data_IF_579243286522
#
_entry.id   IF_579243286522
#
_cell.length_a   1.000
_cell.length_b   1.000
_cell.length_c   1.000
_cell.angle_alpha   90.00
_cell.angle_beta   90.00
_cell.angle_gamma   90.00
#
_symmetry.space_group_name_H-M   'P 1'
#
loop_
_entity.id
_entity.type
_entity.pdbx_description
1 polymer ?
#
# COMPACT_ATOMS: atom_id res chain seq x y z
N UNK A 1 22.57 -19.34 19.02
CA UNK A 1 22.94 -18.06 18.07
C UNK A 1 21.60 -17.37 18.17
N UNK A 2 21.98 -16.37 19.09
CA UNK A 2 20.23 -15.66 19.06
C UNK A 2 20.78 -13.99 18.56
N UNK A 3 20.40 -13.84 17.00
CA UNK A 3 20.50 -12.19 16.37
C UNK A 3 18.87 -12.18 16.88
N UNK A 4 18.79 -11.16 17.41
CA UNK A 4 18.09 -10.13 17.79
C UNK A 4 17.60 -9.62 16.30
N UNK A 5 15.82 -9.65 16.47
CA UNK A 5 15.22 -8.73 15.32
C UNK A 5 15.17 -7.53 15.84
N UNK A 6 16.50 -6.88 16.03
CA UNK A 6 16.33 -5.56 15.92
C UNK A 6 15.12 -4.28 15.00
N UNK A 7 14.22 -3.95 16.34
CA UNK A 7 13.06 -2.85 15.82
C UNK A 7 13.62 -1.85 15.11
N UNK A 8 13.36 -1.78 13.86
CA UNK A 8 14.03 -0.77 12.75
C UNK A 8 12.71 0.63 13.19
N UNK A 9 12.69 1.02 14.43
CA UNK A 9 12.01 2.22 14.57
C UNK A 9 12.49 3.49 13.73
N UNK A 10 12.08 4.02 13.31
CA UNK A 10 11.80 5.21 12.98
C UNK A 10 13.45 6.46 13.35
N UNK A 11 13.87 6.31 11.72
CA UNK A 11 14.66 7.56 11.21
C UNK A 11 14.39 7.87 10.24
N UNK A 12 13.32 8.72 9.34
CA UNK A 12 12.91 9.24 8.55
C UNK A 12 12.89 8.41 6.97
N UNK A 13 12.35 6.90 7.31
CA UNK A 13 12.04 5.45 6.50
C UNK A 13 10.57 4.94 6.95
N UNK A 14 9.83 4.47 5.31
CA UNK A 14 8.86 4.19 5.44
C UNK A 14 9.36 2.34 6.23
N UNK A 15 8.32 2.53 6.95
CA UNK A 15 8.03 0.61 7.35
C UNK A 15 7.58 -0.45 6.26
N UNK A 16 8.73 -0.90 5.94
CA UNK A 16 7.89 -1.68 5.26
C UNK A 16 7.41 -3.03 5.18
N UNK A 17 7.51 -3.60 6.21
CA UNK A 17 6.49 -4.29 7.11
C UNK A 17 4.86 -3.89 7.20
N UNK A 18 4.82 -2.73 7.62
CA UNK A 18 3.63 -2.09 7.71
C UNK A 18 3.13 -2.37 6.32
N UNK A 19 3.88 -1.66 5.39
CA UNK A 19 3.31 -1.73 3.84
C UNK A 19 3.29 -2.50 3.31
N UNK A 20 4.25 -3.82 3.40
CA UNK A 20 4.05 -5.73 2.67
C UNK A 20 2.76 -5.97 3.56
N UNK A 21 2.07 -5.57 4.86
CA UNK A 21 0.39 -5.90 5.56
C UNK A 21 -0.24 -5.08 4.87
N UNK A 22 -0.43 -3.75 4.44
CA UNK A 22 -1.42 -3.10 3.97
C UNK A 22 -1.73 -3.70 2.39
N UNK A 23 -0.77 -4.08 1.71
CA UNK A 23 -0.82 -4.33 0.23
C UNK A 23 -1.28 -6.12 0.43
N UNK A 24 -1.13 -6.51 0.71
CA UNK A 24 -2.17 -7.74 1.48
C UNK A 24 -3.48 -7.73 1.82
N UNK A 25 -3.35 -7.20 2.55
CA UNK A 25 -4.67 -6.75 2.85
C UNK A 25 -5.99 -6.00 1.45
N UNK A 26 -4.81 -4.84 1.20
CA UNK A 26 -5.77 -4.55 -0.26
C UNK A 26 -6.04 -5.37 -1.28
N UNK A 27 -5.04 -6.11 -1.52
CA UNK A 27 -5.12 -7.42 -2.45
C UNK A 27 -6.36 -8.23 -2.21
N UNK A 28 -6.48 -8.72 -0.82
CA UNK A 28 -7.94 -9.41 -0.50
C UNK A 28 -9.05 -8.72 -0.74
N UNK A 29 -9.10 -7.54 -0.96
CA UNK A 29 -10.43 -7.10 -0.26
C UNK A 29 -10.95 -6.39 -1.82
N UNK A 30 -9.55 -5.54 -2.74
CA UNK A 30 -10.03 -5.65 -3.99
C UNK A 30 -10.48 -6.70 -4.88
N UNK A 31 -9.69 -7.65 -4.91
CA UNK A 31 -10.64 -9.04 -5.05
C UNK A 31 -11.89 -9.89 -4.59
N UNK A 32 -12.19 -8.67 -3.55
CA UNK A 32 -14.10 -8.92 -2.78
C UNK A 32 -15.10 -7.90 -4.34
N UNK A 33 -14.41 -7.38 -4.52
CA UNK A 33 -14.78 -6.34 -4.86
C UNK A 33 -14.78 -6.78 -6.87
N UNK A 34 -16.67 -7.28 -6.66
CA UNK A 34 -17.16 -7.72 -7.58
C UNK A 34 -17.44 -6.27 -8.58
N UNK A 35 -16.83 -6.06 -9.72
CA UNK A 35 -17.88 -4.79 -10.77
C UNK A 35 -18.08 -3.42 -10.00
N UNK A 36 -17.34 -2.54 -9.90
CA UNK A 36 -17.70 -0.85 -10.02
C UNK A 36 -16.48 -0.20 -10.89
N UNK A 37 -16.79 0.26 -11.92
CA UNK A 37 -16.01 1.30 -12.99
C UNK A 37 -14.45 0.73 -12.94
N UNK A 38 -13.87 1.60 -14.00
CA UNK A 38 -12.87 1.01 -14.24
C UNK A 38 -10.90 1.63 -13.73
N UNK A 39 -11.81 2.22 -12.33
CA UNK A 39 -10.48 3.01 -11.58
C UNK A 39 -10.65 1.44 -9.91
N UNK A 40 -11.34 0.24 -10.17
CA UNK A 40 -10.89 -0.25 -9.02
C UNK A 40 -9.73 -1.71 -10.11
N UNK A 41 -9.73 -1.14 -11.30
CA UNK A 41 -8.57 -1.88 -12.04
C UNK A 41 -7.21 -1.52 -11.81
N UNK A 42 -7.29 -0.09 -12.26
CA UNK A 42 -6.06 0.92 -12.04
C UNK A 42 -5.19 0.45 -10.33
N UNK A 43 -6.24 0.32 -9.70
CA UNK A 43 -6.01 0.08 -7.88
C UNK A 43 -5.18 -1.40 -7.95
N UNK A 44 -6.27 -2.52 -8.70
CA UNK A 44 -5.41 -3.42 -8.52
C UNK A 44 -3.95 -3.63 -9.34
N UNK A 45 -3.85 -2.86 -10.43
CA UNK A 45 -2.73 -2.43 -10.87
C UNK A 45 -1.46 -2.01 -9.94
N UNK A 46 -2.05 -1.20 -9.42
CA UNK A 46 -0.81 -0.67 -8.43
C UNK A 46 -0.54 -0.97 -7.36
N UNK A 47 -1.33 -1.88 -7.07
CA UNK A 47 -1.24 -2.90 -5.97
C UNK A 47 -0.37 -3.75 -6.23
N UNK A 48 -0.83 -4.68 -7.18
CA UNK A 48 0.19 -5.32 -7.41
C UNK A 48 1.81 -4.68 -8.01
N UNK A 49 2.03 -3.67 -8.19
CA UNK A 49 3.36 -3.22 -8.91
C UNK A 49 3.69 -3.00 -7.25
N UNK A 50 3.00 -2.58 -6.49
CA UNK A 50 3.82 -2.21 -4.95
C UNK A 50 4.01 -3.35 -4.13
N UNK A 51 3.50 -4.76 -4.52
CA UNK A 51 3.52 -5.66 -4.22
C UNK A 51 4.99 -6.45 -4.81
N UNK A 52 5.28 -5.88 -5.85
CA UNK A 52 6.42 -6.58 -6.76
C UNK A 52 7.97 -5.93 -6.23
N UNK A 53 7.39 -4.48 -6.19
CA UNK A 53 8.72 -3.90 -5.75
C UNK A 53 8.95 -3.98 -4.45
N UNK A 54 8.12 -4.62 -3.36
CA UNK A 54 8.58 -5.56 -1.71
C UNK A 54 8.81 -6.63 -1.92
N UNK A 55 8.99 -7.18 -2.70
CA UNK A 55 9.32 -8.56 -3.43
C UNK A 55 11.19 -8.61 -3.89
N UNK A 56 11.21 -7.03 -4.01
CA UNK A 56 12.70 -7.11 -4.66
C UNK A 56 13.44 -7.13 -3.59
N UNK A 57 15.24 -8.16 -4.07
CA UNK A 57 16.06 -8.20 -3.02
C UNK A 57 16.82 -7.05 -2.41
N UNK A 58 16.25 -5.52 -2.86
CA UNK A 58 16.54 -4.71 -2.40
C UNK A 58 15.49 -3.58 -2.42
N UNK A 59 14.53 -3.43 -1.65
CA UNK A 59 13.11 -2.71 -2.25
C UNK A 59 14.00 -1.36 -1.88
N UNK A 60 13.73 -0.51 -2.82
CA UNK A 60 13.97 0.76 -2.94
C UNK A 60 12.87 1.76 -2.40
N UNK A 61 13.37 2.39 -1.19
CA UNK A 61 12.38 3.02 -0.34
C UNK A 61 11.16 3.77 -1.30
N UNK A 62 12.30 5.11 -2.61
CA UNK A 62 11.62 5.89 -3.00
C UNK A 62 10.31 5.30 -3.99
N UNK A 63 10.72 4.23 -4.53
CA UNK A 63 9.73 3.25 -5.46
C UNK A 63 8.55 2.78 -4.35
N UNK A 64 8.89 2.32 -3.39
CA UNK A 64 7.46 2.15 -2.46
C UNK A 64 6.64 3.34 -2.23
N UNK A 65 7.34 4.58 -1.82
CA UNK A 65 6.44 5.77 -1.68
C UNK A 65 5.83 6.41 -2.52
N UNK A 66 6.65 6.29 -3.80
CA UNK A 66 5.71 6.68 -5.28
C UNK A 66 4.39 5.25 -5.55
N UNK A 67 4.73 4.16 -4.97
CA UNK A 67 3.55 3.45 -5.07
C UNK A 67 2.67 3.43 -4.44
N UNK A 68 2.83 3.99 -2.83
CA UNK A 68 1.55 4.41 -1.79
C UNK A 68 0.90 5.49 -2.13
N UNK A 69 1.68 6.47 -2.72
CA UNK A 69 1.19 7.92 -2.84
C UNK A 69 0.28 7.41 -4.66
N UNK A 70 0.37 6.32 -5.76
CA UNK A 70 -0.31 6.07 -6.53
C UNK A 70 -1.05 5.41 -5.79
N UNK A 71 -1.17 4.95 -5.21
CA UNK A 71 -2.65 4.04 -4.57
C UNK A 71 -3.12 4.95 -3.82
N UNK A 72 -2.93 5.57 -3.06
CA UNK A 72 -3.69 6.91 -2.56
C UNK A 72 -4.34 7.80 -3.49
N UNK A 73 -3.67 8.36 -5.06
CA UNK A 73 -4.26 8.90 -5.57
C UNK A 73 -5.39 7.87 -6.61
N UNK A 74 -5.25 7.23 -7.18
CA UNK A 74 -6.61 6.35 -7.37
C UNK A 74 -7.80 5.81 -5.94
N UNK A 75 -7.34 5.96 -4.95
CA UNK A 75 -8.68 5.72 -3.84
C UNK A 75 -9.14 7.24 -3.91
N UNK A 76 -8.34 8.18 -4.27
CA UNK A 76 -8.99 9.60 -3.69
C UNK A 76 -10.14 10.16 -4.87
N UNK A 77 -9.89 9.22 -6.27
CA UNK A 77 -10.46 9.16 -7.09
C UNK A 77 -11.82 8.29 -7.18
N UNK A 78 -11.48 7.31 -6.42
CA UNK A 78 -13.28 6.46 -6.09
C UNK A 78 -13.71 7.36 -5.06
N UNK A 79 -15.00 8.01 -6.10
CA UNK A 79 -15.74 8.74 -5.27
C UNK A 79 -17.49 7.44 -4.18
N UNK A 80 -16.97 8.12 -2.97
CA UNK A 80 -18.10 7.48 -2.04
C UNK A 80 -18.30 5.98 -2.13
N UNK A 81 -18.33 5.06 -2.71
CA UNK A 81 -18.99 3.83 -3.11
C UNK A 81 -18.28 2.82 -2.75
N UNK A 82 -17.31 2.93 -1.79
CA UNK A 82 -16.29 1.97 -1.03
C UNK A 82 -15.94 2.62 -0.08
N UNK A 83 -16.51 2.20 1.32
CA UNK A 83 -16.23 2.38 2.98
C UNK A 83 -14.90 2.00 3.13
N UNK A 84 -14.49 0.72 2.32
CA UNK A 84 -13.25 0.09 2.70
C UNK A 84 -12.15 0.84 2.12
N UNK A 85 -12.36 2.25 0.87
CA UNK A 85 -11.61 2.80 -0.17
C UNK A 85 -10.98 4.08 0.93
N UNK A 86 -12.23 4.66 1.84
CA UNK A 86 -11.31 5.43 2.62
C UNK A 86 -10.34 5.65 3.40
N UNK A 87 -10.31 4.00 4.50
CA UNK A 87 -9.89 3.58 5.73
C UNK A 87 -7.86 3.34 4.87
N UNK A 88 -8.07 2.82 3.85
CA UNK A 88 -7.20 2.53 3.24
C UNK A 88 -6.28 3.91 3.07
N UNK A 89 -6.48 5.34 2.24
CA UNK A 89 -6.23 6.52 2.39
C UNK A 89 -5.69 7.02 3.44
N UNK A 90 -6.32 6.97 4.24
CA UNK A 90 -6.28 7.60 5.54
C UNK A 90 -4.61 6.26 6.31
N UNK A 91 -5.05 5.33 6.54
CA UNK A 91 -3.63 4.16 6.58
C UNK A 91 -1.96 4.94 6.08
N UNK A 92 -2.52 4.82 4.44
CA UNK A 92 -1.31 5.42 3.78
C UNK A 92 -0.67 6.41 3.80
N UNK A 93 -2.11 7.46 3.69
CA UNK A 93 -1.19 9.27 4.55
C UNK A 93 -0.44 8.86 5.50
N UNK A 94 -0.60 8.10 7.04
CA UNK A 94 0.12 7.86 8.39
C UNK A 94 1.48 7.29 7.95
N UNK A 95 1.82 6.18 6.37
CA UNK A 95 2.58 5.84 6.26
C UNK A 95 3.51 6.80 5.66
N UNK A 96 3.39 7.09 5.00
CA UNK A 96 3.96 8.45 4.21
C UNK A 96 3.90 9.31 4.90
N UNK A 97 4.23 9.38 6.15
CA UNK A 97 4.29 10.77 7.39
C UNK A 97 3.35 12.05 7.20
N UNK A 98 2.13 12.14 6.44
CA UNK A 98 1.00 13.20 6.30
C UNK A 98 0.24 12.85 7.04
#
# INVERSE_FOLDING_TARGET
>A
MMTKAGDNHSAAGVDLDAVAKLVRELERDIDKLQHGAGDVGTLREEVRALGQALQSPAPENDRIHRGLNAIRSVIATLEDDVLIVADYGARIGRMLGM
#
